data_IF_072601568160
#
_entry.id   IF_072601568160
#
_cell.length_a   1.000
_cell.length_b   1.000
_cell.length_c   1.000
_cell.angle_alpha   90.00
_cell.angle_beta   90.00
_cell.angle_gamma   90.00
#
_symmetry.space_group_name_H-M   'P 1'
#
loop_
_entity.id
_entity.type
_entity.pdbx_description
1 polymer ?
#
# COMPACT_ATOMS: atom_id res chain seq x y z
N UNK A 1 -29.25 -37.92 -54.19
CA UNK A 1 -29.71 -37.98 -52.65
C UNK A 1 -29.26 -36.40 -51.92
N UNK A 2 -30.03 -35.43 -51.36
CA UNK A 2 -29.30 -34.81 -50.26
C UNK A 2 -29.37 -34.97 -48.75
N UNK A 3 -28.05 -35.33 -48.19
CA UNK A 3 -28.10 -35.62 -46.40
C UNK A 3 -28.19 -34.03 -46.18
N UNK A 4 -28.72 -33.29 -46.04
CA UNK A 4 -28.70 -32.07 -44.99
C UNK A 4 -28.14 -32.27 -43.18
N UNK A 5 -27.89 -31.48 -42.98
CA UNK A 5 -27.50 -30.88 -41.61
C UNK A 5 -26.93 -29.32 -41.18
N UNK A 6 -28.48 -28.77 -40.73
CA UNK A 6 -28.60 -27.41 -40.30
C UNK A 6 -27.85 -27.40 -38.85
N UNK A 7 -26.64 -26.52 -38.89
CA UNK A 7 -25.90 -26.34 -38.03
C UNK A 7 -26.91 -25.49 -37.07
N UNK A 8 -27.14 -25.64 -35.95
CA UNK A 8 -27.58 -24.50 -35.09
C UNK A 8 -26.90 -23.29 -34.63
N UNK A 9 -28.07 -22.50 -34.10
CA UNK A 9 -27.65 -21.11 -34.21
C UNK A 9 -26.38 -20.91 -32.73
N UNK A 10 -25.66 -19.93 -32.40
CA UNK A 10 -24.77 -19.90 -31.78
C UNK A 10 -25.60 -18.68 -31.03
N UNK A 11 -26.03 -19.72 -29.95
CA UNK A 11 -26.19 -18.95 -28.33
C UNK A 11 -25.44 -19.39 -27.21
N UNK A 12 -25.45 -18.62 -26.36
CA UNK A 12 -24.46 -18.57 -25.28
C UNK A 12 -24.53 -20.13 -24.87
N UNK A 13 -23.20 -20.20 -23.80
CA UNK A 13 -23.45 -21.91 -23.60
C UNK A 13 -24.07 -21.54 -22.25
N UNK A 14 -24.28 -22.37 -21.44
CA UNK A 14 -24.19 -22.17 -20.00
C UNK A 14 -23.24 -22.13 -19.21
N UNK A 15 -22.69 -22.46 -19.63
CA UNK A 15 -21.34 -22.08 -18.56
C UNK A 15 -20.54 -20.59 -19.03
N UNK A 16 -20.64 -20.03 -19.85
CA UNK A 16 -20.64 -18.73 -20.07
C UNK A 16 -21.72 -17.90 -19.73
N UNK A 17 -22.93 -18.29 -19.52
CA UNK A 17 -23.69 -17.75 -18.47
C UNK A 17 -23.48 -17.43 -17.54
N UNK A 18 -22.96 -18.63 -16.81
CA UNK A 18 -22.68 -19.03 -15.27
C UNK A 18 -21.56 -18.32 -15.10
N UNK A 19 -20.46 -18.25 -15.66
CA UNK A 19 -19.05 -17.30 -15.64
C UNK A 19 -19.80 -16.04 -15.84
N UNK A 20 -20.36 -15.13 -16.66
CA UNK A 20 -20.17 -13.78 -17.09
C UNK A 20 -21.45 -13.30 -15.71
N UNK A 21 -22.52 -14.32 -15.25
CA UNK A 21 -23.15 -14.03 -13.94
C UNK A 21 -22.69 -14.13 -12.47
N UNK A 22 -21.37 -14.87 -12.49
CA UNK A 22 -21.39 -15.08 -10.95
C UNK A 22 -19.76 -13.83 -11.07
N UNK A 23 -19.62 -13.44 -12.17
CA UNK A 23 -18.46 -12.31 -12.10
C UNK A 23 -19.02 -10.86 -11.59
N UNK A 24 -20.91 -10.50 -12.40
CA UNK A 24 -21.04 -9.52 -12.33
C UNK A 24 -21.72 -9.46 -10.89
N UNK A 25 -22.65 -10.74 -10.14
CA UNK A 25 -23.14 -10.55 -9.10
C UNK A 25 -21.82 -10.43 -7.89
N UNK A 26 -20.81 -10.77 -8.03
CA UNK A 26 -19.96 -10.90 -7.35
C UNK A 26 -19.13 -9.40 -7.27
N UNK A 27 -19.17 -8.58 -7.94
CA UNK A 27 -18.91 -7.10 -8.05
C UNK A 27 -20.18 -6.86 -7.67
N UNK A 28 -21.20 -6.68 -7.32
CA UNK A 28 -22.66 -5.68 -7.20
C UNK A 28 -22.47 -6.51 -5.45
N UNK A 29 -22.03 -7.32 -4.88
CA UNK A 29 -22.21 -7.30 -3.69
C UNK A 29 -21.03 -6.53 -2.55
N UNK A 30 -19.88 -7.03 -2.97
CA UNK A 30 -18.47 -6.37 -2.80
C UNK A 30 -17.94 -5.50 -3.10
N UNK A 31 -18.28 -4.52 -3.49
CA UNK A 31 -17.02 -3.50 -4.19
C UNK A 31 -16.04 -3.42 -3.32
N UNK A 32 -15.63 -4.32 -2.24
CA UNK A 32 -14.40 -3.89 -1.21
C UNK A 32 -13.40 -5.09 -1.62
N UNK A 33 -13.91 -6.32 -2.31
CA UNK A 33 -13.08 -7.21 -2.54
C UNK A 33 -12.15 -6.95 -3.69
N UNK A 34 -12.60 -6.33 -4.41
CA UNK A 34 -11.96 -5.83 -5.73
C UNK A 34 -10.37 -5.31 -5.26
N UNK A 35 -10.66 -4.63 -4.31
CA UNK A 35 -9.27 -4.06 -3.83
C UNK A 35 -8.32 -5.02 -3.31
N UNK A 36 -8.74 -6.03 -2.51
CA UNK A 36 -8.02 -6.95 -2.09
C UNK A 36 -7.01 -8.21 -3.08
N UNK A 37 -8.35 -8.58 -4.04
CA UNK A 37 -7.51 -10.02 -4.77
C UNK A 37 -7.85 -9.65 -6.36
N UNK A 38 -8.34 -8.60 -6.82
CA UNK A 38 -8.30 -8.87 -8.42
C UNK A 38 -7.53 -8.36 -9.04
N UNK A 39 -7.42 -9.41 -10.42
CA UNK A 39 -6.14 -8.58 -11.28
C UNK A 39 -5.41 -7.39 -11.20
N UNK A 40 -4.76 -6.94 -10.53
CA UNK A 40 -4.58 -5.14 -10.73
C UNK A 40 -4.24 -4.77 -12.14
N UNK A 41 -5.28 -4.01 -12.16
CA UNK A 41 -5.76 -3.17 -13.55
C UNK A 41 -4.72 -1.79 -13.03
N UNK A 42 -3.77 -2.05 -14.66
CA UNK A 42 -2.98 -1.20 -13.98
C UNK A 42 -3.73 0.39 -14.53
N UNK A 43 -4.42 0.87 -14.44
CA UNK A 43 -5.31 2.02 -14.45
C UNK A 43 -6.01 2.25 -13.43
N UNK A 44 -5.39 2.06 -11.99
CA UNK A 44 -5.74 2.94 -11.05
C UNK A 44 -5.06 4.29 -11.07
N UNK A 45 -6.15 5.41 -10.56
CA UNK A 45 -5.86 6.91 -11.28
C UNK A 45 -4.59 7.25 -10.31
N UNK A 46 -3.46 7.62 -11.63
CA UNK A 46 -2.73 8.29 -11.39
C UNK A 46 -2.19 8.89 -9.87
N UNK A 47 -1.95 8.26 -8.67
CA UNK A 47 -1.57 9.18 -7.83
C UNK A 47 -0.54 10.02 -8.17
N UNK A 48 -0.74 11.28 -7.90
CA UNK A 48 0.20 12.74 -7.98
C UNK A 48 1.20 12.26 -6.94
N UNK A 49 1.97 12.19 -6.97
CA UNK A 49 3.05 12.32 -5.44
C UNK A 49 3.29 13.30 -5.20
N UNK A 50 3.17 13.41 -3.62
CA UNK A 50 3.12 14.70 -2.87
C UNK A 50 4.42 15.33 -3.20
N UNK A 51 4.45 16.78 -3.26
CA UNK A 51 5.77 17.04 -3.09
C UNK A 51 6.01 17.54 -1.35
N UNK A 52 7.08 17.27 -1.13
CA UNK A 52 7.35 18.12 0.20
C UNK A 52 7.11 19.62 0.38
N UNK A 53 6.74 20.39 1.45
CA UNK A 53 6.74 21.55 1.36
C UNK A 53 8.37 22.05 2.05
N UNK A 54 8.12 23.59 1.46
CA UNK A 54 9.66 24.23 1.21
C UNK A 54 10.03 23.94 3.14
N UNK A 55 11.51 23.00 3.66
CA UNK A 55 11.81 23.23 4.94
C UNK A 55 10.69 22.20 5.65
N UNK A 56 10.30 21.24 5.17
CA UNK A 56 10.02 20.16 5.35
C UNK A 56 10.71 19.45 6.41
N UNK A 57 10.19 18.86 7.56
CA UNK A 57 11.18 18.11 8.27
C UNK A 57 10.18 17.02 8.79
N UNK A 58 10.72 15.66 9.18
CA UNK A 58 10.51 14.72 9.77
C UNK A 58 10.84 14.17 10.80
N UNK A 59 9.77 13.98 12.07
CA UNK A 59 10.23 13.41 13.02
C UNK A 59 10.14 11.71 13.39
N UNK A 60 11.06 11.21 13.24
CA UNK A 60 10.91 9.48 13.09
C UNK A 60 11.87 8.97 14.62
N UNK A 61 10.92 8.18 15.15
CA UNK A 61 10.93 7.83 16.41
C UNK A 61 11.11 6.09 15.63
N UNK A 62 12.78 5.29 15.96
CA UNK A 62 13.41 4.38 15.28
C UNK A 62 13.70 3.18 16.69
N UNK A 63 13.04 2.19 16.68
CA UNK A 63 14.14 0.85 17.31
C UNK A 63 15.33 0.74 17.08
N UNK A 64 15.73 1.10 17.89
CA UNK A 64 17.62 0.97 17.37
C UNK A 64 18.38 -0.99 17.54
N UNK A 65 18.82 -1.09 16.82
CA UNK A 65 19.11 -2.20 16.09
C UNK A 65 19.69 -3.34 17.01
N UNK A 66 19.68 -4.63 17.23
CA UNK A 66 20.58 -5.43 17.59
C UNK A 66 21.93 -5.43 16.77
N UNK A 67 22.47 -4.98 15.87
CA UNK A 67 22.96 -4.88 14.58
C UNK A 67 23.52 -3.36 14.37
N UNK A 68 24.70 -2.96 15.06
CA UNK A 68 24.98 -1.60 14.84
C UNK A 68 25.18 -1.09 13.55
N UNK A 69 25.90 -2.09 12.54
CA UNK A 69 26.02 -1.33 11.16
C UNK A 69 24.22 -1.34 10.83
N UNK A 70 23.48 -1.42 10.94
CA UNK A 70 22.20 -1.64 10.47
C UNK A 70 21.74 0.26 10.76
N UNK A 71 21.64 0.82 12.03
CA UNK A 71 21.56 1.63 12.64
C UNK A 71 22.04 2.72 11.91
N UNK A 72 23.34 2.67 11.61
CA UNK A 72 24.78 3.51 10.15
C UNK A 72 23.73 3.57 9.21
N UNK A 73 23.54 2.48 8.63
CA UNK A 73 23.18 2.63 7.00
C UNK A 73 22.17 3.31 7.36
N UNK A 74 20.75 3.12 8.25
CA UNK A 74 19.57 3.62 7.92
C UNK A 74 19.38 5.08 7.90
N UNK A 75 20.45 5.68 8.86
CA UNK A 75 20.87 7.07 9.48
C UNK A 75 21.35 7.51 8.14
N UNK A 76 22.30 6.72 7.03
CA UNK A 76 22.46 7.37 5.61
C UNK A 76 21.78 7.47 4.82
N UNK A 77 20.53 6.10 4.71
CA UNK A 77 19.91 6.45 4.03
C UNK A 77 18.61 7.32 4.23
N UNK A 78 18.44 7.52 5.28
CA UNK A 78 17.30 9.00 5.53
C UNK A 78 17.85 10.18 5.58
N UNK A 79 19.36 10.51 5.57
CA UNK A 79 19.88 11.61 5.15
C UNK A 79 20.33 11.55 3.76
N UNK A 80 19.95 10.70 2.97
CA UNK A 80 20.30 10.79 1.54
C UNK A 80 19.45 11.05 0.74
N UNK A 81 18.14 10.52 1.42
CA UNK A 81 16.80 10.82 0.83
C UNK A 81 16.41 12.05 1.37
N UNK A 82 16.42 12.92 2.77
CA UNK A 82 15.84 14.04 2.98
C UNK A 82 16.86 14.93 2.27
N UNK A 83 18.19 15.01 1.71
CA UNK A 83 18.96 15.73 1.48
C UNK A 83 18.14 15.61 -0.65
N UNK A 84 18.23 14.51 -0.91
CA UNK A 84 17.07 14.24 -2.15
C UNK A 84 15.80 14.83 -2.29
N UNK A 85 15.12 14.94 -1.52
CA UNK A 85 13.91 15.77 -1.27
C UNK A 85 13.68 16.82 -0.26
N UNK A 86 14.89 17.59 -0.11
CA UNK A 86 14.93 18.64 0.53
C UNK A 86 13.98 18.52 1.68
N UNK A 87 14.17 17.96 2.81
CA UNK A 87 13.40 17.49 4.04
C UNK A 87 14.71 17.11 4.61
N UNK A 88 14.73 17.55 6.46
CA UNK A 88 14.86 17.34 7.34
C UNK A 88 14.51 16.05 7.65
N UNK A 89 15.73 15.16 8.30
CA UNK A 89 14.75 13.94 9.01
C UNK A 89 15.73 13.78 10.26
N UNK A 90 14.66 14.04 11.39
CA UNK A 90 14.90 13.96 12.56
C UNK A 90 14.89 12.75 13.12
N UNK A 91 16.22 12.01 13.29
CA UNK A 91 15.87 10.28 14.00
C UNK A 91 16.35 10.41 15.62
N UNK A 92 14.76 10.40 16.22
CA UNK A 92 15.06 9.48 17.56
C UNK A 92 15.64 7.71 17.48
N UNK A 93 16.62 7.27 18.39
CA UNK A 93 16.90 6.05 18.58
C UNK A 93 16.30 5.70 19.99
N UNK A 94 15.46 4.47 19.91
CA UNK A 94 15.24 3.87 21.05
C UNK A 94 15.28 2.28 21.16
N UNK A 95 15.23 1.77 22.74
CA UNK A 95 15.42 0.17 22.83
C UNK A 95 13.79 0.00 22.45
N UNK A 96 14.09 -1.36 22.62
CA UNK A 96 12.47 -1.91 22.07
C UNK A 96 11.23 -1.90 23.05
N UNK A 97 11.88 -2.01 24.68
CA UNK A 97 11.06 -1.83 26.04
C UNK A 97 10.82 -0.32 25.66
N UNK A 98 11.46 0.53 25.51
CA UNK A 98 11.18 1.57 25.39
C UNK A 98 10.30 2.00 24.29
N UNK A 99 9.87 1.63 23.28
CA UNK A 99 9.26 2.31 22.15
C UNK A 99 7.79 1.81 22.17
N UNK A 100 7.17 0.77 23.06
CA UNK A 100 5.58 1.35 23.25
C UNK A 100 5.20 2.29 24.13
N UNK A 101 6.35 2.60 25.70
CA UNK A 101 5.59 3.72 26.14
C UNK A 101 5.94 5.05 26.13
N UNK A 102 6.83 5.60 24.84
CA UNK A 102 7.05 6.88 24.24
C UNK A 102 5.82 6.83 23.23
N UNK A 103 5.60 5.65 22.34
CA UNK A 103 4.63 5.72 21.53
C UNK A 103 3.20 5.98 22.34
N UNK A 104 2.79 5.23 23.66
CA UNK A 104 1.90 5.82 24.21
C UNK A 104 1.58 7.40 24.81
N UNK A 105 2.93 7.71 25.44
CA UNK A 105 2.82 8.88 25.41
C UNK A 105 3.16 10.44 24.83
N UNK A 106 3.49 9.74 23.60
CA UNK A 106 3.32 10.75 22.26
C UNK A 106 1.82 10.92 21.82
N UNK A 107 1.00 9.51 22.12
CA UNK A 107 -0.55 9.89 21.28
C UNK A 107 -0.68 10.72 23.08
N UNK A 108 -1.25 10.20 24.34
CA UNK A 108 -1.55 11.31 25.21
C UNK A 108 -1.11 12.16 24.94
N UNK A 109 -0.14 12.60 24.52
CA UNK A 109 0.65 14.00 24.91
C UNK A 109 -0.46 15.15 23.78
N UNK A 110 -0.48 14.17 22.66
CA UNK A 110 -0.69 14.77 21.16
C UNK A 110 -0.05 15.53 20.88
N UNK A 111 1.73 15.01 20.42
CA UNK A 111 2.60 15.72 20.21
C UNK A 111 3.62 15.04 20.62
N UNK A 112 3.77 14.05 19.22
CA UNK A 112 4.71 13.02 19.12
C UNK A 112 5.47 12.94 17.93
N UNK A 113 6.28 12.06 17.25
CA UNK A 113 7.22 12.03 16.06
C UNK A 113 6.24 11.10 15.12
N UNK A 114 6.44 11.70 13.68
CA UNK A 114 5.44 11.95 12.63
C UNK A 114 5.43 10.60 12.36
N UNK A 115 6.39 9.86 12.50
CA UNK A 115 6.58 8.01 12.32
C UNK A 115 7.15 7.13 13.34
N UNK A 116 6.79 6.06 13.48
CA UNK A 116 7.04 5.51 14.43
C UNK A 116 7.50 4.14 13.80
#
# INVERSE_FOLDING_TARGET
MPHGNERAKLGWSRRDFLKTSGVAAAALAFPEIIIACGPQSSGGPTATIPKPRKGASIRLLQWTSFVKPADEEFKRQAAEWGAANGVTVAIETVTGDQLQPKTAAAVEASSGPDII
#
